data_IF_448289941009
#
_entry.id   IF_448289941009
#
_cell.length_a   1.000
_cell.length_b   1.000
_cell.length_c   1.000
_cell.angle_alpha   90.00
_cell.angle_beta   90.00
_cell.angle_gamma   90.00
#
_symmetry.space_group_name_H-M   'P 1'
#
loop_
_entity.id
_entity.type
_entity.pdbx_description
1 polymer ?
#
# COMPACT_ATOMS: atom_id res chain seq x y z
N UNK A 1 -28.70 -10.26 -8.17
CA UNK A 1 -27.84 -9.78 -6.70
C UNK A 1 -26.89 -8.57 -7.29
N UNK A 2 -26.78 -7.74 -6.26
CA UNK A 2 -26.37 -6.85 -6.32
C UNK A 2 -25.84 -6.17 -7.34
N UNK A 3 -26.57 -4.48 -7.67
CA UNK A 3 -25.92 -3.45 -8.36
C UNK A 3 -24.75 -2.95 -8.07
N UNK A 4 -23.40 -3.32 -8.74
CA UNK A 4 -22.59 -2.71 -8.02
C UNK A 4 -22.37 -1.43 -7.75
N UNK A 5 -22.90 -0.36 -7.31
CA UNK A 5 -22.35 0.83 -7.01
C UNK A 5 -21.39 1.31 -7.19
N UNK A 6 -21.41 2.32 -8.52
CA UNK A 6 -20.06 3.30 -8.64
C UNK A 6 -19.46 4.09 -7.76
N UNK A 7 -18.04 3.52 -7.09
CA UNK A 7 -17.62 5.12 -6.28
C UNK A 7 -17.38 6.77 -7.16
N UNK A 8 -17.68 7.32 -6.12
CA UNK A 8 -17.85 8.75 -6.27
C UNK A 8 -16.16 9.34 -6.84
N UNK A 9 -15.63 8.38 -6.23
CA UNK A 9 -14.23 9.05 -6.02
C UNK A 9 -13.55 7.71 -6.12
N UNK A 10 -12.10 7.59 -6.60
CA UNK A 10 -11.25 6.92 -6.53
C UNK A 10 -9.65 7.33 -6.58
N UNK A 11 -9.11 6.88 -5.27
CA UNK A 11 -7.63 7.11 -5.35
C UNK A 11 -6.82 6.20 -5.51
N UNK A 12 -5.52 6.11 -6.11
CA UNK A 12 -4.30 5.09 -6.32
C UNK A 12 -3.09 5.30 -6.17
N UNK A 13 -2.41 4.88 -5.09
CA UNK A 13 -1.02 4.85 -4.56
C UNK A 13 -0.70 4.05 -5.76
N UNK A 14 0.23 4.01 -6.54
CA UNK A 14 1.48 3.28 -7.53
C UNK A 14 2.84 2.50 -6.93
N UNK A 15 2.49 0.91 -6.93
CA UNK A 15 3.15 0.09 -6.79
C UNK A 15 4.92 0.63 -6.39
N UNK A 16 5.37 1.54 -6.80
CA UNK A 16 6.29 2.50 -6.27
C UNK A 16 6.28 3.59 -4.82
N UNK A 17 5.34 3.79 -4.98
CA UNK A 17 4.51 4.82 -3.69
C UNK A 17 4.38 3.64 -2.52
N UNK A 18 3.99 2.63 -2.63
CA UNK A 18 3.15 1.53 -1.96
C UNK A 18 4.56 1.43 -1.42
N UNK A 19 5.49 0.67 -1.97
CA UNK A 19 6.76 -0.08 -1.53
C UNK A 19 7.71 1.07 -0.42
N UNK A 20 7.53 3.05 -0.98
CA UNK A 20 8.59 3.86 -0.17
C UNK A 20 7.74 3.74 1.07
N UNK A 21 6.37 3.29 1.62
CA UNK A 21 6.46 3.46 2.73
C UNK A 21 6.84 2.19 3.56
N UNK A 22 7.58 1.12 3.45
CA UNK A 22 8.30 0.20 3.71
C UNK A 22 9.52 1.10 4.59
N UNK A 23 9.65 0.88 5.67
CA UNK A 23 11.17 1.64 6.09
C UNK A 23 12.43 0.94 5.79
N UNK A 24 12.96 1.26 5.33
CA UNK A 24 14.26 0.67 4.98
C UNK A 24 14.77 0.08 5.78
N UNK A 25 15.21 -0.33 6.89
CA UNK A 25 15.68 -1.29 7.62
C UNK A 25 14.38 -2.61 7.65
N UNK A 26 13.37 -2.33 7.89
CA UNK A 26 12.37 -3.27 7.58
C UNK A 26 12.76 -4.25 6.38
N UNK A 27 13.03 -3.64 4.83
CA UNK A 27 12.83 -3.74 3.88
C UNK A 27 14.48 -4.63 3.97
N UNK A 28 15.55 -4.36 4.36
CA UNK A 28 16.69 -4.82 4.41
C UNK A 28 16.41 -5.92 5.28
N UNK A 29 15.73 -6.36 6.42
CA UNK A 29 15.46 -7.90 7.07
C UNK A 29 14.44 -8.73 6.33
N UNK A 30 13.44 -7.53 6.15
CA UNK A 30 13.10 -9.04 4.98
C UNK A 30 13.62 -9.71 3.59
N UNK A 31 14.24 -8.86 3.24
CA UNK A 31 15.24 -9.28 1.62
C UNK A 31 16.32 -10.59 2.24
N UNK A 32 16.88 -9.95 3.85
CA UNK A 32 17.80 -11.16 4.01
C UNK A 32 17.32 -12.08 4.51
N UNK A 33 16.18 -12.57 5.43
CA UNK A 33 15.43 -13.65 5.54
C UNK A 33 14.70 -14.47 4.51
N UNK A 34 14.74 -13.27 3.84
CA UNK A 34 14.00 -14.38 2.73
C UNK A 34 15.49 -14.97 1.79
N UNK A 35 16.37 -14.52 1.81
CA UNK A 35 17.79 -15.21 0.54
C UNK A 35 18.23 -16.13 1.56
N UNK A 36 18.35 -16.04 3.15
CA UNK A 36 18.73 -16.79 3.98
C UNK A 36 17.52 -18.41 3.82
N UNK A 37 16.31 -18.01 4.03
CA UNK A 37 15.30 -19.21 3.54
C UNK A 37 15.50 -19.85 2.36
N UNK A 38 15.88 -18.89 1.24
CA UNK A 38 16.55 -19.85 -0.11
C UNK A 38 17.62 -20.66 -0.12
N UNK A 39 18.35 -20.06 0.33
CA UNK A 39 19.85 -20.50 0.15
C UNK A 39 20.51 -21.31 1.46
N UNK A 40 19.87 -20.72 2.82
CA UNK A 40 20.42 -21.25 3.94
C UNK A 40 21.34 -20.08 4.34
N UNK A 41 22.04 -19.45 3.66
CA UNK A 41 23.05 -18.37 4.26
C UNK A 41 22.62 -16.86 3.95
N UNK A 42 23.26 -16.27 4.86
CA UNK A 42 22.72 -14.58 4.94
C UNK A 42 23.50 -13.80 3.53
N UNK A 43 23.02 -13.45 3.14
CA UNK A 43 23.38 -12.13 2.10
C UNK A 43 24.69 -11.49 1.98
N UNK A 44 25.65 -11.42 1.29
CA UNK A 44 26.38 -10.66 1.55
C UNK A 44 26.06 -8.86 1.28
N UNK A 45 26.46 -8.33 2.06
CA UNK A 45 25.63 -6.70 2.48
C UNK A 45 27.12 -5.75 1.86
N UNK A 46 27.02 -5.41 0.50
CA UNK A 46 27.96 -4.04 0.44
C UNK A 46 26.90 -2.84 0.88
N UNK A 47 27.89 -2.29 1.39
CA UNK A 47 27.62 -1.04 1.73
C UNK A 47 27.41 0.11 0.53
N UNK A 48 25.95 0.46 0.73
CA UNK A 48 25.55 1.53 -0.64
C UNK A 48 24.89 2.83 0.05
N UNK A 49 25.43 3.98 -0.14
CA UNK A 49 25.14 4.85 0.20
C UNK A 49 23.91 5.45 -0.33
N UNK A 50 22.68 4.95 -0.99
CA UNK A 50 21.67 5.40 -1.42
C UNK A 50 20.47 4.31 -1.98
N UNK A 51 20.71 3.41 -1.28
CA UNK A 51 19.94 1.95 -1.48
C UNK A 51 20.04 0.30 -0.44
N UNK A 52 19.88 -0.63 -0.85
CA UNK A 52 19.49 -1.53 -0.48
C UNK A 52 20.23 -3.31 -1.74
N UNK A 53 21.64 -3.15 -1.38
CA UNK A 53 22.19 -3.82 -2.15
C UNK A 53 22.81 -4.98 -1.45
N UNK A 54 21.81 -6.45 -1.61
CA UNK A 54 22.25 -7.95 -1.60
C UNK A 54 22.97 -8.44 -2.53
N UNK A 55 23.90 -9.20 -2.40
CA UNK A 55 24.67 -10.53 -3.22
C UNK A 55 24.16 -11.52 -2.27
N UNK A 56 24.31 -12.68 -2.57
CA UNK A 56 24.03 -14.38 -2.53
C UNK A 56 24.62 -15.21 -3.92
N UNK A 57 24.32 -16.53 -3.77
CA UNK A 57 24.52 -17.46 -4.50
C UNK A 57 23.47 -16.95 -6.22
N UNK A 58 22.39 -17.12 -5.67
CA UNK A 58 21.30 -17.06 -6.45
C UNK A 58 21.13 -15.72 -7.37
N UNK A 59 21.99 -14.82 -6.99
CA UNK A 59 22.24 -13.04 -7.83
C UNK A 59 22.55 -11.57 -7.17
N UNK A 60 22.01 -10.64 -7.37
CA UNK A 60 22.07 -9.63 -6.84
C UNK A 60 20.53 -8.76 -6.67
N UNK A 61 20.03 -8.45 -5.52
CA UNK A 61 19.05 -8.41 -5.18
C UNK A 61 19.21 -6.29 -4.76
N UNK A 62 18.55 -5.50 -5.55
CA UNK A 62 18.95 -3.92 -5.56
C UNK A 62 17.03 -3.37 -5.08
N UNK A 63 16.89 -2.45 -4.52
CA UNK A 63 15.77 -2.16 -3.82
C UNK A 63 16.29 -0.58 -3.70
N UNK A 64 15.70 0.48 -3.97
CA UNK A 64 15.69 1.64 -3.66
C UNK A 64 13.80 2.96 -4.29
N UNK A 65 14.03 3.10 -3.64
CA UNK A 65 12.82 3.99 -3.44
C UNK A 65 11.75 3.50 -4.21
N UNK A 66 11.14 2.55 -3.21
CA UNK A 66 10.59 1.57 -3.84
C UNK A 66 10.53 0.59 -5.43
N UNK A 67 11.21 0.80 -5.92
CA UNK A 67 11.94 0.28 -7.12
C UNK A 67 12.81 -1.28 -6.52
N UNK A 68 12.37 -2.75 -6.89
CA UNK A 68 12.71 -3.79 -6.94
C UNK A 68 13.23 -4.33 -8.23
N UNK A 69 14.76 -4.87 -8.37
CA UNK A 69 15.23 -5.44 -9.15
C UNK A 69 16.17 -6.49 -8.71
N UNK A 70 16.55 -7.40 -9.47
CA UNK A 70 16.72 -8.83 -9.36
C UNK A 70 17.38 -8.79 -10.57
N UNK A 71 18.65 -9.17 -10.12
CA UNK A 71 19.81 -9.91 -11.52
C UNK A 71 20.44 -11.27 -10.84
N UNK A 72 19.80 -12.15 -11.44
CA UNK A 72 19.59 -13.87 -11.52
C UNK A 72 21.21 -13.85 -11.71
N UNK A 73 22.59 -14.89 -10.96
CA UNK A 73 23.52 -15.55 -11.33
C UNK A 73 23.39 -16.16 -12.53
N UNK A 74 24.06 -16.23 -13.14
CA UNK A 74 23.89 -16.64 -14.83
C UNK A 74 23.88 -18.75 -14.63
N UNK A 75 24.80 -19.30 -13.93
CA UNK A 75 24.72 -20.75 -13.32
C UNK A 75 23.19 -20.96 -12.71
N UNK A 76 21.96 -19.90 -11.81
CA UNK A 76 21.13 -20.31 -11.10
C UNK A 76 19.93 -19.81 -11.67
N UNK A 77 19.85 -19.19 -13.11
CA UNK A 77 18.90 -18.38 -13.00
C UNK A 77 17.76 -19.20 -13.57
N UNK A 78 17.69 -20.40 -13.77
CA UNK A 78 16.65 -21.42 -13.83
C UNK A 78 15.90 -21.65 -12.38
N UNK A 79 16.80 -21.77 -11.35
CA UNK A 79 16.43 -22.00 -9.85
C UNK A 79 15.74 -20.49 -9.09
N UNK A 80 16.34 -19.33 -10.15
CA UNK A 80 16.06 -18.01 -9.28
C UNK A 80 14.89 -17.34 -10.21
N UNK A 81 14.56 -18.01 -11.18
CA UNK A 81 13.78 -16.91 -12.24
C UNK A 81 12.36 -16.14 -11.55
N UNK A 82 11.66 -16.72 -10.54
CA UNK A 82 10.52 -16.48 -9.66
C UNK A 82 10.81 -15.36 -8.76
N UNK A 83 12.07 -15.34 -8.65
CA UNK A 83 12.50 -14.61 -6.92
C UNK A 83 12.17 -13.40 -7.00
N UNK A 84 12.41 -12.52 -8.35
CA UNK A 84 11.86 -11.33 -8.16
C UNK A 84 10.23 -11.12 -7.97
N UNK A 85 9.44 -11.65 -8.34
CA UNK A 85 8.08 -11.78 -8.29
C UNK A 85 8.15 -11.98 -6.82
N UNK A 86 8.36 -13.08 -6.51
CA UNK A 86 8.16 -13.83 -4.83
C UNK A 86 8.60 -12.70 -4.07
N UNK A 87 9.71 -11.53 -4.38
CA UNK A 87 10.26 -10.41 -3.38
C UNK A 87 9.52 -9.54 -3.40
N UNK A 88 8.81 -9.31 -4.33
CA UNK A 88 7.70 -8.30 -4.62
C UNK A 88 6.18 -8.54 -4.27
N UNK A 89 6.01 -10.10 -4.52
CA UNK A 89 4.67 -10.44 -3.76
C UNK A 89 4.61 -9.99 -2.29
N UNK A 90 5.95 -10.33 -1.15
CA UNK A 90 6.62 -10.23 0.11
C UNK A 90 6.08 -8.88 0.74
N UNK A 91 6.86 -7.73 -0.60
CA UNK A 91 7.08 -6.35 -0.27
C UNK A 91 5.49 -5.66 -0.04
N UNK A 92 5.07 -6.10 -1.40
CA UNK A 92 3.62 -5.65 -1.28
C UNK A 92 2.83 -5.83 -0.14
N UNK A 93 2.69 -6.99 0.02
CA UNK A 93 1.97 -7.53 1.44
C UNK A 93 2.33 -6.84 2.67
N UNK A 94 3.48 -6.54 2.83
CA UNK A 94 4.01 -5.98 4.43
C UNK A 94 3.53 -4.15 3.71
N UNK A 95 4.00 -3.71 3.05
CA UNK A 95 3.45 -2.43 2.46
C UNK A 95 1.58 -2.59 2.35
N UNK A 96 0.81 -3.11 1.89
CA UNK A 96 -0.13 -2.94 2.00
C UNK A 96 -0.79 -2.78 2.96
N UNK A 97 -0.46 -3.27 4.43
CA UNK A 97 -0.95 -3.56 5.84
C UNK A 97 -0.24 -2.47 6.33
N UNK A 98 0.92 -1.55 5.93
CA UNK A 98 1.22 -0.07 6.27
C UNK A 98 0.47 0.93 5.67
N UNK A 99 0.07 0.67 4.79
CA UNK A 99 -0.81 1.35 3.80
C UNK A 99 -2.75 1.81 4.35
N UNK A 100 -3.17 0.46 4.43
CA UNK A 100 -4.50 0.27 5.33
C UNK A 100 -4.54 1.38 6.72
N UNK A 101 -3.37 0.95 7.58
CA UNK A 101 -3.73 1.58 8.71
C UNK A 101 -3.08 3.07 8.68
N UNK A 102 -1.54 3.41 7.48
CA UNK A 102 -2.07 4.61 6.97
C UNK A 102 -3.10 5.62 7.27
N UNK A 103 -3.90 5.28 5.87
CA UNK A 103 -5.11 5.60 5.64
C UNK A 103 -6.32 5.40 6.50
N UNK A 104 -6.25 4.96 6.88
CA UNK A 104 -7.31 4.96 8.43
C UNK A 104 -6.94 5.92 9.59
N UNK A 105 -5.29 5.97 10.13
CA UNK A 105 -5.04 7.13 10.87
C UNK A 105 -5.54 8.20 10.84
N UNK A 106 -5.14 8.61 9.30
CA UNK A 106 -5.65 9.78 8.57
C UNK A 106 -6.85 9.98 8.26
N UNK A 107 -7.62 8.72 7.80
CA UNK A 107 -9.36 9.04 8.03
C UNK A 107 -9.91 9.68 9.51
N UNK A 108 -8.99 8.68 10.70
CA UNK A 108 -9.36 9.25 12.23
C UNK A 108 -9.17 10.37 12.38
N UNK A 109 -8.33 10.79 11.90
CA UNK A 109 -7.62 12.26 12.27
C UNK A 109 -8.60 13.39 11.96
N UNK A 110 -9.32 12.97 10.34
CA UNK A 110 -10.16 14.36 9.27
C UNK A 110 -11.30 14.32 10.19
N UNK A 111 -11.73 12.99 10.29
CA UNK A 111 -13.33 12.65 10.45
C UNK A 111 -13.54 12.21 11.41
N UNK A 112 -15.04 11.81 11.76
CA UNK A 112 -15.44 10.84 12.48
C UNK A 112 -15.79 9.73 12.29
N UNK A 113 -15.12 8.65 12.35
CA UNK A 113 -16.09 6.72 12.03
C UNK A 113 -16.94 6.79 12.59
N UNK A 114 -17.65 6.62 11.60
CA UNK A 114 -19.34 6.14 12.94
C UNK A 114 -19.04 4.63 12.62
N UNK A 115 -18.84 3.56 11.69
CA UNK A 115 -18.69 2.17 11.55
C UNK A 115 -17.14 1.72 10.77
N UNK A 116 -16.75 0.64 11.18
CA UNK A 116 -15.31 0.55 10.53
C UNK A 116 -15.58 -1.30 10.28
N UNK A 117 -15.55 -1.77 9.52
CA UNK A 117 -15.11 -3.05 9.04
C UNK A 117 -13.92 -3.74 8.33
N UNK A 118 -13.51 -4.69 8.95
CA UNK A 118 -12.26 -5.28 8.41
C UNK A 118 -12.44 -6.62 7.39
N UNK A 119 -12.63 -7.27 7.01
CA UNK A 119 -12.49 -8.11 5.79
C UNK A 119 -11.13 -9.19 6.19
N UNK A 120 -10.78 -10.62 5.89
CA UNK A 120 -10.05 -11.24 5.79
C UNK A 120 -8.94 -10.82 4.78
N UNK A 121 -9.08 -10.34 3.58
CA UNK A 121 -8.44 -10.06 3.16
C UNK A 121 -7.62 -8.62 3.04
N UNK A 122 -7.62 -7.86 3.99
CA UNK A 122 -7.27 -6.61 4.83
C UNK A 122 -7.80 -5.22 3.90
N UNK A 123 -8.50 -5.76 3.47
CA UNK A 123 -9.24 -4.46 3.04
C UNK A 123 -10.44 -3.82 4.44
N UNK A 124 -10.54 -2.41 4.55
CA UNK A 124 -10.80 -1.57 5.67
C UNK A 124 -12.07 -1.19 4.65
N UNK A 125 -13.15 -1.20 5.10
CA UNK A 125 -14.41 -0.29 4.64
C UNK A 125 -14.97 0.63 5.90
N UNK A 126 -14.65 1.76 6.02
CA UNK A 126 -15.20 3.14 6.94
C UNK A 126 -16.52 3.82 6.34
N UNK A 127 -17.30 4.14 7.29
CA UNK A 127 -18.04 4.87 7.22
C UNK A 127 -17.80 6.13 8.04
N UNK A 128 -17.66 7.18 7.38
CA UNK A 128 -17.28 8.61 7.83
C UNK A 128 -17.97 9.78 7.80
N UNK A 129 -18.49 10.96 8.62
CA UNK A 129 -18.39 12.56 8.64
C UNK A 129 -17.00 12.97 8.77
N UNK A 130 -17.28 14.10 8.47
CA UNK A 130 -16.37 15.31 8.37
C UNK A 130 -16.62 15.61 10.07
N UNK A 131 -15.29 16.09 10.72
CA UNK A 131 -15.53 16.25 12.34
C UNK A 131 -16.45 17.84 12.93
N UNK A 132 -15.68 18.30 11.88
CA UNK A 132 -16.31 20.47 11.78
C UNK A 132 -17.46 20.61 11.41
N UNK A 133 -18.51 20.00 11.25
CA UNK A 133 -19.40 20.15 10.73
C UNK A 133 -21.37 19.25 11.72
N UNK A 134 -21.72 20.29 12.49
CA UNK A 134 -22.73 19.81 13.29
C UNK A 134 -24.23 19.38 12.83
N UNK A 135 -24.72 20.23 11.14
CA UNK A 135 -25.81 19.81 10.39
C UNK A 135 -25.78 19.68 9.02
N UNK A 136 -26.98 18.67 9.15
CA UNK A 136 -26.98 17.98 7.51
C UNK A 136 -25.74 17.29 6.60
N UNK A 137 -24.68 16.61 7.13
CA UNK A 137 -23.76 15.99 7.29
C UNK A 137 -23.56 14.76 5.76
N UNK A 138 -23.40 14.49 5.07
CA UNK A 138 -23.08 13.85 4.35
C UNK A 138 -22.31 12.50 4.35
N UNK A 139 -23.00 11.49 5.04
CA UNK A 139 -22.05 10.15 5.08
C UNK A 139 -21.47 9.95 4.23
N UNK A 140 -20.02 9.17 4.36
CA UNK A 140 -19.56 8.28 2.96
C UNK A 140 -18.70 7.64 3.44
N UNK A 141 -19.01 6.63 3.03
CA UNK A 141 -18.17 5.07 2.61
C UNK A 141 -16.81 4.67 2.14
N UNK A 142 -16.48 4.84 2.83
CA UNK A 142 -14.88 4.39 1.96
C UNK A 142 -14.29 3.33 2.32
N UNK A 143 -13.51 2.70 0.99
CA UNK A 143 -13.26 0.65 0.93
C UNK A 143 -11.94 1.45 0.98
N UNK A 144 -10.87 1.00 1.34
CA UNK A 144 -9.44 0.90 1.15
C UNK A 144 -8.14 -0.34 1.16
N UNK A 145 -8.25 -0.73 0.23
CA UNK A 145 -7.60 -2.05 -0.07
C UNK A 145 -5.86 -2.17 0.14
N UNK A 146 -5.35 -2.81 0.17
CA UNK A 146 -3.78 -3.08 0.65
C UNK A 146 -3.48 -3.19 -0.82
N UNK A 147 -3.98 -3.24 -1.56
CA UNK A 147 -3.47 -2.62 -3.09
C UNK A 147 -2.79 -1.03 -3.23
N UNK A 148 -3.18 -0.34 -2.36
CA UNK A 148 -3.02 0.86 -1.98
C UNK A 148 -4.24 1.38 -3.46
N UNK A 149 -5.31 0.91 -3.39
CA UNK A 149 -6.58 1.91 -3.62
C UNK A 149 -7.84 2.36 -2.83
N UNK A 150 -7.91 3.43 -2.56
CA UNK A 150 -8.79 3.79 -1.79
C UNK A 150 -10.34 4.08 -3.17
N UNK A 151 -11.59 4.01 -2.43
CA UNK A 151 -12.78 4.04 -3.34
C UNK A 151 -13.74 4.73 -2.39
N UNK A 152 -14.71 5.69 -2.69
CA UNK A 152 -15.30 6.25 -2.04
C UNK A 152 -16.84 6.12 -2.57
N UNK A 153 -18.25 6.03 -1.59
CA UNK A 153 -19.29 6.03 -1.71
C UNK A 153 -19.66 6.86 -0.96
N UNK A 154 -21.55 6.97 -1.37
CA UNK A 154 -22.44 7.39 -0.73
C UNK A 154 -23.84 6.75 -0.50
N UNK A 155 -24.62 6.47 0.43
CA UNK A 155 -25.61 6.14 -0.24
C UNK A 155 -26.58 7.37 -0.95
N UNK A 156 -26.34 8.51 -1.04
CA UNK A 156 -27.40 9.60 -1.66
C UNK A 156 -26.02 9.96 -2.95
N UNK A 157 -25.87 10.46 -4.47
CA UNK A 157 -25.43 10.57 -5.00
C UNK A 157 -26.38 12.10 -5.35
N UNK A 158 -25.75 12.71 -4.85
CA UNK A 158 -25.87 14.26 -5.42
C UNK A 158 -24.73 15.17 -5.31
N UNK A 159 -24.43 16.39 -5.85
CA UNK A 159 -23.43 17.34 -6.09
C UNK A 159 -22.99 17.44 -4.83
N UNK A 160 -23.30 17.40 -3.68
CA UNK A 160 -22.77 17.92 -2.24
C UNK A 160 -22.03 16.57 -1.90
N UNK A 161 -22.42 15.55 -1.79
CA UNK A 161 -21.44 13.76 -1.91
C UNK A 161 -20.14 13.72 -3.03
N UNK A 162 -20.34 14.14 -4.12
CA UNK A 162 -19.14 13.77 -4.83
C UNK A 162 -18.42 15.08 -4.76
N UNK A 163 -18.56 16.45 -4.44
CA UNK A 163 -17.72 17.42 -3.69
C UNK A 163 -16.97 16.91 -2.37
N UNK A 164 -17.83 16.11 -1.37
CA UNK A 164 -17.07 15.67 -0.34
C UNK A 164 -16.16 14.32 -0.58
N UNK A 165 -16.85 13.74 -1.53
CA UNK A 165 -15.43 12.23 -2.17
C UNK A 165 -14.50 12.68 -2.40
N UNK A 166 -14.41 14.14 -3.32
CA UNK A 166 -13.43 14.45 -3.76
C UNK A 166 -12.50 15.21 -2.95
N UNK A 167 -12.98 15.88 -1.99
CA UNK A 167 -11.97 16.87 -1.09
C UNK A 167 -11.58 15.45 -0.40
N UNK A 168 -12.07 14.22 0.00
CA UNK A 168 -11.86 13.39 0.54
C UNK A 168 -10.42 12.60 0.33
N UNK A 169 -10.37 12.41 -1.55
CA UNK A 169 -9.25 11.80 -2.14
C UNK A 169 -8.14 13.27 -2.13
N UNK A 170 -8.26 14.26 -2.15
CA UNK A 170 -7.47 15.55 -2.17
C UNK A 170 -6.49 15.62 -1.15
N UNK A 171 -7.31 15.26 0.39
CA UNK A 171 -6.68 15.10 1.78
C UNK A 171 -5.57 13.97 1.75
N UNK A 172 -6.08 12.89 0.93
CA UNK A 172 -5.66 11.86 0.93
C UNK A 172 -4.04 11.85 -0.25
N UNK A 173 -4.28 12.45 -0.98
CA UNK A 173 -2.97 13.03 -1.88
C UNK A 173 -2.28 13.89 -1.46
N UNK A 174 -2.51 14.89 -1.10
CA UNK A 174 -2.11 15.79 0.19
C UNK A 174 -1.35 15.35 1.54
N UNK A 175 -1.72 13.91 1.31
CA UNK A 175 -0.74 13.10 2.47
C UNK A 175 -0.13 12.05 2.08
N UNK A 176 0.23 12.43 0.99
CA UNK A 176 1.26 10.96 0.44
C UNK A 176 0.80 9.60 0.22
N UNK A 177 -0.90 9.12 0.53
CA UNK A 177 -1.17 8.10 0.07
C UNK A 177 -1.84 7.65 -1.08
N UNK A 178 -2.10 8.75 -2.16
CA UNK A 178 -2.86 8.76 -3.15
C UNK A 178 -1.85 9.47 -4.36
N UNK A 179 -1.69 8.88 -5.26
CA UNK A 179 -1.08 9.12 -6.73
C UNK A 179 -2.26 9.36 -7.51
N UNK A 180 -2.23 10.76 -8.58
CA UNK A 180 -2.91 10.28 -9.47
C UNK A 180 -2.03 10.46 -10.87
#
# INVERSE_FOLDING_TARGET
MSDARRPLAIGQLREPGLLKLIPPKSVLLILTEYVKKKTGRPPDQPQSFEGILLRCEGGKIFFKDGNLEFEPHPFYVKKVKDWGNEIRRILRTYAGGLYVKRVCELLEHKYTVLRRQSSSGGIEILEVKPKDQETDTVVLQVAVLPSGKVSVFSDRENDRAYERANELISYLEDSGVVDF
#
